data_IF_016800698655
#
_entry.id   IF_016800698655
#
_cell.length_a   1.000
_cell.length_b   1.000
_cell.length_c   1.000
_cell.angle_alpha   90.00
_cell.angle_beta   90.00
_cell.angle_gamma   90.00
#
_symmetry.space_group_name_H-M   'P 1'
#
loop_
_entity.id
_entity.type
_entity.pdbx_description
1 polymer ?
#
# COMPACT_ATOMS: atom_id res chain seq x y z
N UNK A 1 5.50 -13.31 -1.06
CA UNK A 1 4.99 -12.80 -0.13
C UNK A 1 4.20 -12.67 0.49
N UNK A 2 4.05 -13.35 2.32
CA UNK A 2 3.12 -14.05 3.31
C UNK A 2 2.22 -12.36 3.30
N UNK A 3 0.89 -12.37 3.80
CA UNK A 3 0.59 -10.95 3.82
C UNK A 3 1.23 -10.52 5.27
N UNK A 4 1.21 -11.43 6.11
CA UNK A 4 2.05 -10.71 7.14
C UNK A 4 2.55 -9.66 7.28
N UNK A 5 3.80 -10.15 6.61
CA UNK A 5 4.86 -9.93 5.94
C UNK A 5 5.20 -8.58 5.53
N UNK A 6 3.49 -8.58 4.07
CA UNK A 6 3.20 -7.12 4.08
C UNK A 6 2.93 -6.05 5.01
N UNK A 7 1.57 -6.83 6.03
CA UNK A 7 1.40 -5.51 6.68
C UNK A 7 2.38 -5.16 7.67
N UNK A 8 3.19 -6.06 7.91
CA UNK A 8 4.26 -5.52 8.79
C UNK A 8 5.35 -4.36 8.48
N UNK A 9 5.56 -4.67 6.68
CA UNK A 9 5.94 -3.68 6.11
C UNK A 9 5.65 -2.07 5.94
N UNK A 10 4.21 -1.96 5.61
CA UNK A 10 3.63 -0.97 5.56
C UNK A 10 3.55 -0.32 6.88
N UNK A 11 3.36 -0.66 8.08
CA UNK A 11 2.95 -0.47 8.92
C UNK A 11 4.30 -0.16 9.61
N UNK A 12 5.37 -0.51 9.27
CA UNK A 12 6.61 0.12 10.12
C UNK A 12 6.83 1.66 8.70
N UNK A 13 5.70 1.80 7.52
CA UNK A 13 6.19 3.21 7.28
C UNK A 13 4.90 4.14 7.65
N UNK A 14 4.11 3.48 9.11
CA UNK A 14 3.14 4.24 9.18
C UNK A 14 2.14 4.33 9.05
N UNK A 15 1.91 3.23 8.13
CA UNK A 15 0.29 2.98 7.61
C UNK A 15 -0.80 2.36 8.32
N UNK A 16 -1.87 2.89 8.58
CA UNK A 16 -2.86 2.18 9.27
C UNK A 16 -4.17 1.69 8.63
N UNK A 17 -4.69 1.15 8.99
CA UNK A 17 -6.05 -0.11 8.91
C UNK A 17 -7.41 1.30 9.05
N UNK A 18 -7.80 1.55 8.05
CA UNK A 18 -8.79 2.64 7.76
C UNK A 18 -10.17 2.20 7.52
N UNK A 19 -10.08 0.85 6.84
CA UNK A 19 -11.54 -0.06 6.42
C UNK A 19 -11.32 -1.25 6.26
N UNK A 20 -12.06 -2.05 6.48
CA UNK A 20 -12.52 -3.92 6.58
C UNK A 20 -13.55 -3.61 5.32
N UNK A 21 -12.81 -3.82 4.20
CA UNK A 21 -14.18 -3.39 2.78
C UNK A 21 -14.29 -5.20 2.87
N UNK A 22 -15.28 -5.32 2.19
CA UNK A 22 -16.02 -6.44 1.78
C UNK A 22 -14.48 -8.10 0.92
N UNK A 23 -13.31 -7.72 0.62
CA UNK A 23 -12.93 -8.38 0.37
C UNK A 23 -11.32 -8.04 0.41
N UNK A 24 -10.80 -6.81 0.83
CA UNK A 24 -9.81 -6.14 0.95
C UNK A 24 -9.74 -5.15 2.13
N UNK A 25 -8.55 -5.08 2.87
CA UNK A 25 -8.17 -3.98 4.14
C UNK A 25 -8.04 -2.99 3.62
N UNK A 26 -8.10 -1.87 4.31
CA UNK A 26 -7.80 -0.46 3.35
C UNK A 26 -6.67 -0.12 4.25
N UNK A 27 -5.65 0.52 4.40
CA UNK A 27 -4.25 0.75 5.16
C UNK A 27 -4.13 2.41 4.10
N UNK A 28 -4.11 3.21 4.63
CA UNK A 28 -3.61 4.85 4.38
C UNK A 28 -2.19 5.08 5.13
N UNK A 29 -1.36 5.72 4.34
CA UNK A 29 0.09 6.20 5.06
C UNK A 29 -0.54 7.74 5.25
N UNK A 30 -0.12 7.90 6.64
CA UNK A 30 -1.29 9.73 6.73
C UNK A 30 -0.18 10.58 6.11
N UNK A 31 1.07 9.78 6.10
CA UNK A 31 2.07 11.13 6.01
C UNK A 31 2.41 11.22 4.28
N UNK A 32 1.52 10.68 3.65
CA UNK A 32 1.09 10.69 1.76
C UNK A 32 -0.20 10.47 1.66
N UNK A 33 -0.91 10.15 2.79
CA UNK A 33 -2.02 10.22 2.07
C UNK A 33 -2.41 9.49 1.58
N UNK A 34 -1.84 8.47 0.67
CA UNK A 34 -2.11 7.59 -0.30
C UNK A 34 -2.64 6.18 0.67
N UNK A 35 -3.96 5.14 -0.01
CA UNK A 35 -4.62 4.62 0.66
C UNK A 35 -4.52 3.38 -0.46
N UNK A 36 -4.31 2.24 -0.19
CA UNK A 36 -4.26 0.64 -0.88
C UNK A 36 -5.10 -0.22 -0.04
N UNK A 37 -5.52 -0.92 -0.93
CA UNK A 37 -6.44 -2.47 -0.62
C UNK A 37 -5.56 -3.19 -0.21
N UNK A 38 -5.61 -3.96 0.31
CA UNK A 38 -4.83 -5.31 0.78
C UNK A 38 -5.48 -6.81 0.54
N UNK A 39 -4.97 -7.32 0.10
CA UNK A 39 -6.04 -8.49 -0.11
C UNK A 39 -6.21 -9.78 0.96
N UNK A 40 -7.02 -10.09 1.41
CA UNK A 40 -7.04 -10.89 2.59
C UNK A 40 -6.26 -12.46 1.86
N UNK A 41 -5.60 -12.80 1.06
CA UNK A 41 -5.10 -14.17 0.94
C UNK A 41 -4.06 -14.26 1.88
N UNK A 42 -3.75 -15.45 2.04
CA UNK A 42 -2.17 -15.53 3.16
C UNK A 42 -0.90 -15.29 2.13
N UNK A 43 -1.13 -15.42 0.91
CA UNK A 43 -0.08 -15.10 0.17
C UNK A 43 0.11 -13.98 -0.89
N UNK A 44 0.27 -12.94 -1.05
CA UNK A 44 0.02 -11.85 -1.99
C UNK A 44 1.87 -12.34 -3.03
N UNK A 45 1.04 -12.51 -4.07
CA UNK A 45 2.02 -12.13 -5.39
C UNK A 45 3.53 -10.89 -5.24
N UNK A 46 4.19 -11.53 -5.05
CA UNK A 46 5.37 -10.70 -5.15
C UNK A 46 5.36 -9.52 -6.21
N UNK A 47 5.06 -9.38 -6.96
CA UNK A 47 4.77 -7.95 -7.74
C UNK A 47 3.59 -7.31 -7.31
N UNK A 48 2.62 -7.58 -6.89
CA UNK A 48 1.66 -7.29 -6.15
C UNK A 48 1.70 -6.51 -4.98
N UNK A 49 2.78 -7.29 -4.25
CA UNK A 49 3.42 -6.89 -2.46
C UNK A 49 3.93 -5.51 -2.91
N UNK A 50 5.03 -6.11 -3.83
CA UNK A 50 6.00 -4.65 -4.09
C UNK A 50 5.43 -3.41 -4.48
N UNK A 51 4.17 -3.81 -5.19
CA UNK A 51 3.61 -2.13 -6.05
C UNK A 51 3.15 -1.48 -4.80
N UNK A 52 1.98 -2.89 -3.79
CA UNK A 52 1.69 -1.91 -2.82
C UNK A 52 2.46 -1.24 -1.80
N UNK A 53 3.64 -1.67 -1.22
CA UNK A 53 4.88 -0.92 -0.50
C UNK A 53 5.10 0.06 -1.41
N UNK A 54 5.21 0.54 -2.41
CA UNK A 54 6.21 1.20 -3.17
C UNK A 54 4.84 2.40 -3.07
N UNK A 55 3.69 2.22 -3.58
CA UNK A 55 2.62 3.17 -3.43
C UNK A 55 2.56 3.96 -1.94
N UNK A 56 2.48 3.14 -1.22
CA UNK A 56 2.46 3.25 0.37
C UNK A 56 3.56 4.51 0.92
N UNK A 57 4.80 3.59 0.28
CA UNK A 57 6.02 4.38 0.73
C UNK A 57 6.12 5.70 0.19
N UNK A 58 5.39 6.08 -1.02
CA UNK A 58 6.09 6.90 -1.80
C UNK A 58 5.26 7.78 -1.44
N UNK A 59 6.36 9.44 -1.49
CA UNK A 59 5.80 10.78 -1.12
C UNK A 59 5.16 11.51 -1.93
N UNK A 60 5.42 10.96 -3.00
CA UNK A 60 5.42 11.32 -4.57
C UNK A 60 4.30 10.99 -5.34
N UNK A 61 3.29 11.83 -5.02
CA UNK A 61 2.16 11.35 -6.25
C UNK A 61 2.56 11.00 -7.45
N UNK A 62 3.78 11.33 -7.79
CA UNK A 62 3.11 11.60 -8.87
C UNK A 62 3.89 11.41 -9.45
N UNK A 63 4.18 11.94 -9.22
CA UNK A 63 4.40 12.55 -9.88
C UNK A 63 3.96 12.45 -10.58
N UNK A 64 4.28 12.45 -10.40
CA UNK A 64 4.55 13.09 -10.63
C UNK A 64 4.08 12.78 -11.94
N UNK A 65 4.41 12.70 -11.37
CA UNK A 65 4.15 12.91 -12.63
C UNK A 65 4.05 12.80 -13.15
N UNK A 66 4.28 12.92 -12.74
CA UNK A 66 3.82 13.27 -13.43
C UNK A 66 4.19 13.02 -14.21
N UNK A 67 4.45 13.30 -14.64
CA UNK A 67 4.10 13.81 -15.09
C UNK A 67 4.36 13.49 -15.91
N UNK A 68 4.17 13.52 -15.55
CA UNK A 68 4.01 13.80 -16.63
C UNK A 68 4.02 13.90 -17.15
N UNK A 69 4.23 14.12 -16.76
CA UNK A 69 4.32 14.42 -17.62
C UNK A 69 3.77 13.85 -18.41
N UNK A 70 4.39 14.28 -17.56
CA UNK A 70 3.68 14.74 -18.02
C UNK A 70 4.19 14.25 -18.51
#
# INVERSE_FOLDING_TARGET
MKRIDLIRQIESLGCILIRHGAKHDWYRNPNTGVSQPIPRHREIGEILARKIIRMLANAEPDDKNVRADQ
#
